data_IF_881966697346
#
_entry.id   IF_881966697346
#
_cell.length_a   1.000
_cell.length_b   1.000
_cell.length_c   1.000
_cell.angle_alpha   90.00
_cell.angle_beta   90.00
_cell.angle_gamma   90.00
#
_symmetry.space_group_name_H-M   'P 1'
#
loop_
_entity.id
_entity.type
_entity.pdbx_description
1 polymer ?
#
# COMPACT_ATOMS: atom_id res chain seq x y z
N UNK A 1 21.05 -6.34 4.72
CA UNK A 1 20.10 -6.02 6.03
C UNK A 1 19.13 -6.31 5.65
N UNK A 2 17.86 -6.61 6.67
CA UNK A 2 16.81 -7.08 6.32
C UNK A 2 15.72 -5.96 5.34
N UNK A 3 14.69 -6.89 4.58
CA UNK A 3 13.98 -6.01 4.14
C UNK A 3 12.77 -5.23 4.80
N UNK A 4 12.11 -4.20 4.10
CA UNK A 4 11.36 -3.70 5.21
C UNK A 4 9.88 -3.27 4.45
N UNK A 5 8.50 -3.67 4.76
CA UNK A 5 7.20 -3.40 4.07
C UNK A 5 6.10 -2.63 4.53
N UNK A 6 6.19 -1.65 3.75
CA UNK A 6 4.62 -0.75 3.94
C UNK A 6 3.35 -1.50 3.52
N UNK A 7 2.72 -1.55 4.51
CA UNK A 7 1.62 -1.86 4.26
C UNK A 7 0.41 -1.37 5.17
N UNK A 8 -0.49 -1.00 3.55
CA UNK A 8 -1.60 0.24 3.82
C UNK A 8 -3.19 -1.09 3.76
N UNK A 9 -3.84 -0.79 4.83
CA UNK A 9 -4.66 -1.66 5.19
C UNK A 9 -5.98 -0.54 4.72
N UNK A 10 -7.02 -1.04 3.89
CA UNK A 10 -8.08 -0.04 3.56
C UNK A 10 -9.93 -1.14 4.01
N UNK A 11 -10.47 -0.27 4.32
CA UNK A 11 -11.93 -1.53 4.25
C UNK A 11 -12.61 -0.38 3.38
N UNK A 12 -13.68 -0.63 2.70
CA UNK A 12 -14.04 -0.40 1.47
C UNK A 12 -15.38 -0.47 1.45
N UNK A 13 -16.38 0.28 1.55
CA UNK A 13 -18.06 0.04 1.59
C UNK A 13 -18.00 -0.26 0.01
N UNK A 14 -19.24 -1.58 0.25
CA UNK A 14 -19.64 -2.34 -1.12
C UNK A 14 -19.86 -1.69 -2.66
N UNK A 15 -20.66 -0.41 -2.47
CA UNK A 15 -20.75 0.42 -3.85
C UNK A 15 -19.78 0.85 -4.34
N UNK A 16 -18.33 1.28 -3.84
CA UNK A 16 -17.31 1.45 -3.74
C UNK A 16 -15.97 0.62 -4.46
N UNK A 17 -16.15 -0.47 -4.18
CA UNK A 17 -15.38 -1.67 -4.57
C UNK A 17 -14.41 -1.69 -6.22
N UNK A 18 -15.47 -1.60 -6.72
CA UNK A 18 -15.15 -2.02 -8.01
C UNK A 18 -14.16 -0.56 -8.91
N UNK A 19 -15.08 0.36 -8.24
CA UNK A 19 -14.11 1.62 -8.55
C UNK A 19 -12.69 1.99 -7.53
N UNK A 20 -12.78 1.70 -6.73
CA UNK A 20 -11.36 1.36 -5.74
C UNK A 20 -10.52 0.46 -6.24
N UNK A 21 -10.96 -1.05 -6.97
CA UNK A 21 -10.00 -1.93 -7.43
C UNK A 21 -9.21 -1.05 -8.64
N UNK A 22 -10.34 -0.36 -9.64
CA UNK A 22 -9.93 -0.27 -10.69
C UNK A 22 -8.98 1.15 -10.16
N UNK A 23 -9.52 2.21 -9.77
CA UNK A 23 -8.16 3.18 -9.54
C UNK A 23 -6.98 2.92 -8.72
N UNK A 24 -7.08 1.96 -8.00
CA UNK A 24 -5.52 1.50 -7.67
C UNK A 24 -4.77 0.83 -8.70
N UNK A 25 -5.55 -0.25 -9.43
CA UNK A 25 -4.86 -0.58 -10.44
C UNK A 25 -4.21 0.18 -11.74
N UNK A 26 -4.72 1.31 -12.01
CA UNK A 26 -4.49 2.07 -12.94
C UNK A 26 -3.94 3.36 -12.54
N UNK A 27 -3.98 3.80 -11.62
CA UNK A 27 -3.94 5.41 -11.05
C UNK A 27 -2.91 5.21 -9.68
N UNK A 28 -2.89 4.59 -8.52
CA UNK A 28 -2.60 4.35 -7.82
C UNK A 28 -1.50 3.67 -7.41
N UNK A 29 -1.47 2.40 -7.74
CA UNK A 29 -0.03 2.01 -7.40
C UNK A 29 0.56 1.94 -8.43
N UNK A 30 0.56 2.50 -9.34
CA UNK A 30 1.59 2.76 -10.31
C UNK A 30 2.24 4.33 -10.13
N UNK A 31 1.21 5.19 -9.35
CA UNK A 31 2.28 6.41 -8.74
C UNK A 31 3.04 5.91 -7.40
N UNK A 32 2.53 5.30 -6.91
CA UNK A 32 2.92 4.54 -5.59
C UNK A 32 4.57 4.02 -5.86
N UNK A 33 4.42 3.47 -7.03
CA UNK A 33 5.64 2.35 -7.20
C UNK A 33 6.44 3.42 -7.67
N UNK A 34 6.05 4.43 -8.45
CA UNK A 34 6.95 5.46 -8.94
C UNK A 34 8.07 6.32 -7.69
N UNK A 35 7.26 7.10 -7.03
CA UNK A 35 7.45 8.07 -5.94
C UNK A 35 7.94 7.31 -4.98
N UNK A 36 7.94 5.80 -4.68
CA UNK A 36 8.12 5.33 -3.18
C UNK A 36 9.55 4.60 -3.60
N UNK A 37 10.01 4.68 -5.06
CA UNK A 37 11.09 3.34 -5.66
C UNK A 37 10.96 2.35 -5.13
N UNK A 38 10.18 1.59 -4.75
CA UNK A 38 10.19 0.41 -4.08
C UNK A 38 10.61 -0.98 -4.70
N UNK A 39 11.01 -1.87 -4.50
CA UNK A 39 11.80 -2.93 -5.17
C UNK A 39 10.32 -3.74 -5.93
N UNK A 40 9.52 -3.40 -5.03
CA UNK A 40 8.27 -4.65 -5.61
C UNK A 40 6.69 -3.72 -4.80
N UNK A 41 5.81 -3.94 -5.32
CA UNK A 41 4.67 -4.05 -4.40
C UNK A 41 3.53 -4.99 -5.00
N UNK A 42 3.09 -5.01 -4.18
CA UNK A 42 1.35 -6.35 -4.20
C UNK A 42 0.21 -5.07 -4.14
N UNK A 43 -0.84 -5.84 -4.25
CA UNK A 43 -2.27 -5.38 -4.11
C UNK A 43 -3.07 -6.94 -3.31
N UNK A 44 -3.60 -7.24 -2.59
CA UNK A 44 -4.85 -7.92 -2.35
C UNK A 44 -5.86 -7.53 -2.09
N UNK A 45 -7.09 -8.54 -2.37
CA UNK A 45 -8.26 -8.26 -1.22
C UNK A 45 -8.46 -9.60 -0.58
N UNK A 46 -8.49 -9.30 0.43
CA UNK A 46 -8.80 -10.58 1.48
C UNK A 46 -10.23 -11.45 1.14
N UNK A 47 -9.37 -12.52 0.86
CA UNK A 47 -10.59 -13.72 0.70
C UNK A 47 -11.89 -13.87 2.03
N UNK A 48 -11.35 -13.58 2.90
CA UNK A 48 -12.19 -13.83 4.29
C UNK A 48 -12.56 -12.86 5.13
N UNK A 49 -12.55 -11.40 4.44
CA UNK A 49 -13.05 -10.39 4.82
C UNK A 49 -13.67 -9.43 3.65
N UNK A 50 -15.06 -9.14 3.08
CA UNK A 50 -15.55 -8.83 2.06
C UNK A 50 -14.60 -7.09 2.48
N UNK A 51 -14.27 -6.65 1.43
CA UNK A 51 -14.33 -5.04 1.15
C UNK A 51 -12.79 -4.78 1.98
N UNK A 52 -11.68 -5.60 2.15
CA UNK A 52 -10.78 -5.16 3.02
C UNK A 52 -9.62 -5.28 2.16
N UNK A 53 -9.23 -4.71 1.88
CA UNK A 53 -8.01 -4.35 0.31
C UNK A 53 -6.34 -4.41 1.85
N UNK A 54 -5.20 -4.53 0.52
CA UNK A 54 -4.37 -4.77 0.78
C UNK A 54 -3.11 -4.08 0.19
N UNK A 55 -2.35 -2.69 0.27
CA UNK A 55 -1.51 -2.82 -0.77
C UNK A 55 -0.08 -2.96 0.28
N UNK A 56 1.05 -3.45 -0.82
CA UNK A 56 2.09 -3.75 0.20
C UNK A 56 3.47 -3.58 -0.81
N UNK A 57 4.75 -2.73 0.21
CA UNK A 57 5.61 -2.34 -0.93
C UNK A 57 6.68 -2.60 0.08
N UNK A 58 7.66 -3.22 -0.86
CA UNK A 58 8.72 -3.83 -0.20
C UNK A 58 10.22 -2.29 -0.72
N UNK A 59 10.81 -2.41 0.35
CA UNK A 59 12.25 -1.81 0.02
C UNK A 59 13.54 -2.47 0.82
N UNK A 60 14.76 -2.37 0.24
CA UNK A 60 15.63 -2.44 0.67
C UNK A 60 15.77 -3.12 2.35
N UNK A 61 15.55 -2.01 2.94
CA UNK A 61 15.83 -1.91 4.46
C UNK A 61 14.97 -0.87 4.84
N UNK A 62 14.87 -0.73 6.72
CA UNK A 62 14.51 0.66 6.70
C UNK A 62 14.51 1.67 6.56
N UNK A 63 15.72 1.77 6.61
CA UNK A 63 16.13 2.81 6.11
C UNK A 63 15.25 3.90 5.26
N UNK A 64 15.50 3.23 3.81
CA UNK A 64 14.94 3.07 3.32
C UNK A 64 13.22 3.88 2.93
N UNK A 65 12.66 2.52 3.60
CA UNK A 65 11.00 2.62 3.77
C UNK A 65 11.37 4.17 4.55
N UNK A 66 11.76 4.15 5.35
CA UNK A 66 11.59 5.67 6.26
C UNK A 66 11.96 6.90 5.42
N UNK A 67 12.67 6.64 4.56
CA UNK A 67 13.27 8.11 3.65
C UNK A 67 11.64 7.89 2.98
N UNK A 68 11.27 6.63 2.21
CA UNK A 68 10.29 7.35 1.48
C UNK A 68 9.08 7.77 2.03
N UNK A 69 8.24 7.16 3.36
CA UNK A 69 7.74 8.05 3.87
C UNK A 69 7.74 9.33 4.45
N UNK A 70 8.52 9.73 4.09
CA UNK A 70 9.48 11.31 4.98
C UNK A 70 9.18 12.38 3.55
N UNK A 71 9.33 11.55 2.29
CA UNK A 71 9.13 12.15 1.31
C UNK A 71 7.80 13.23 0.60
N UNK A 72 7.77 14.48 -0.22
CA UNK A 72 7.13 14.78 -0.50
C UNK A 72 6.16 13.70 -1.34
N UNK A 73 6.65 12.88 -2.19
CA UNK A 73 6.04 11.63 -2.87
C UNK A 73 4.96 10.98 -1.91
N UNK A 74 5.42 10.84 -0.76
CA UNK A 74 4.33 10.24 0.01
C UNK A 74 3.50 11.19 0.44
N UNK A 75 3.24 12.15 0.69
CA UNK A 75 2.46 13.27 1.03
C UNK A 75 1.42 13.43 -0.42
N UNK A 76 2.43 13.49 -1.33
CA UNK A 76 1.08 13.65 -2.90
C UNK A 76 0.21 11.95 -2.98
N UNK A 77 1.35 11.07 -2.45
CA UNK A 77 0.15 9.80 -2.30
C UNK A 77 -0.95 9.92 -1.35
N UNK A 78 -0.77 10.36 -0.57
CA UNK A 78 -1.66 11.03 1.04
C UNK A 78 -3.13 11.84 0.35
N UNK A 79 -2.39 12.89 -0.58
CA UNK A 79 -3.58 14.00 -1.02
C UNK A 79 -4.22 13.34 -1.96
N UNK A 80 -3.87 12.36 -2.79
CA UNK A 80 -3.94 11.74 -4.33
C UNK A 80 -5.48 10.32 -3.37
N UNK A 81 -4.80 9.72 -2.66
CA UNK A 81 -6.15 9.19 -1.84
C UNK A 81 -7.01 9.72 -1.34
N UNK A 82 -6.93 10.49 -0.05
CA UNK A 82 -7.85 11.43 0.08
C UNK A 82 -8.69 12.10 -0.92
N UNK A 83 -8.15 12.59 -1.92
CA UNK A 83 -9.21 13.36 -2.76
C UNK A 83 -10.10 12.18 -3.97
N UNK A 84 -9.51 11.52 -3.67
CA UNK A 84 -9.81 9.97 -4.54
C UNK A 84 -11.21 9.50 -3.48
N UNK A 85 -10.94 9.74 -2.57
CA UNK A 85 -12.16 8.26 -1.56
C UNK A 85 -12.34 9.64 -0.11
N UNK A 86 -12.84 10.58 -0.48
CA UNK A 86 -13.04 11.41 1.10
C UNK A 86 -14.10 10.56 1.89
N UNK A 87 -14.85 9.79 1.41
CA UNK A 87 -16.08 9.45 2.06
C UNK A 87 -15.89 7.87 1.82
N UNK A 88 -16.13 6.74 2.31
CA UNK A 88 -16.68 5.42 2.28
C UNK A 88 -15.20 4.39 2.34
N UNK A 89 -13.79 4.58 2.60
CA UNK A 89 -13.34 3.90 2.81
C UNK A 89 -12.58 4.39 3.74
N UNK A 90 -12.14 3.79 4.61
CA UNK A 90 -10.77 3.76 5.98
C UNK A 90 -9.51 2.99 5.41
N UNK A 91 -8.88 3.77 6.25
CA UNK A 91 -7.22 3.34 6.24
C UNK A 91 -6.24 3.20 7.16
N UNK A 92 -5.99 2.13 7.92
CA UNK A 92 -4.81 2.23 8.66
C UNK A 92 -3.29 1.38 8.23
N UNK A 93 -1.86 2.10 8.54
CA UNK A 93 -1.13 1.69 7.90
C UNK A 93 -0.07 1.40 9.16
N UNK A 94 0.97 0.10 7.93
CA UNK A 94 2.04 -0.69 9.27
C UNK A 94 3.52 -0.54 8.10
N UNK A 95 3.86 -1.04 9.42
CA UNK A 95 5.58 -1.15 8.91
C UNK A 95 6.03 -2.13 9.26
N UNK A 96 7.24 -3.17 8.54
CA UNK A 96 7.01 -4.47 9.07
C UNK A 96 8.81 -4.59 8.66
N UNK A 97 9.49 -5.35 9.66
CA UNK A 97 11.17 -5.47 9.25
C UNK A 97 10.95 -7.33 8.81
N UNK A 98 11.45 -7.39 8.15
CA UNK A 98 11.55 -8.81 7.77
C UNK A 98 12.38 -9.36 9.02
N UNK A 99 11.67 -10.36 9.93
CA UNK A 99 12.79 -11.01 10.76
C UNK A 99 13.00 -12.44 9.91
N UNK A 100 12.58 -13.34 9.50
CA UNK A 100 12.85 -14.06 8.78
C UNK A 100 12.56 -14.92 7.42
N UNK A 101 13.30 -15.51 6.21
CA UNK A 101 12.51 -15.99 5.39
C UNK A 101 12.86 -17.32 4.84
N UNK A 102 11.88 -18.29 5.28
CA UNK A 102 12.20 -19.25 4.61
C UNK A 102 11.66 -19.94 3.53
N UNK A 103 12.23 -21.07 2.51
CA UNK A 103 11.59 -21.53 1.16
C UNK A 103 10.95 -22.37 1.71
N UNK A 104 8.90 -22.48 1.68
CA UNK A 104 8.23 -23.54 0.93
C UNK A 104 8.73 -25.19 0.99
N UNK A 105 8.76 -26.29 1.38
CA UNK A 105 8.48 -27.28 0.72
C UNK A 105 7.72 -28.13 0.24
#
# INVERSE_FOLDING_TARGET
MPKAYFIVRSVVEPPLRQRFDQWYSSHHLPMASSEFKCEKCWRFWSALDAGVHYAAYQFADMARLDAALNSDGFKMLVADFDQAWPHGVSRTRDWLELVEERSGS
#
